data_IF_565505384223
#
_entry.id   IF_565505384223
#
_cell.length_a   1.000
_cell.length_b   1.000
_cell.length_c   1.000
_cell.angle_alpha   90.00
_cell.angle_beta   90.00
_cell.angle_gamma   90.00
#
_symmetry.space_group_name_H-M   'P 1'
#
loop_
_entity.id
_entity.type
_entity.pdbx_description
1 polymer ?
#
# COMPACT_ATOMS: atom_id res chain seq x y z
N UNK A 1 7.58 -9.62 -7.60
CA UNK A 1 6.18 -9.60 -6.52
C UNK A 1 5.38 -8.39 -7.35
N UNK A 2 5.71 -6.73 -7.58
CA UNK A 2 4.67 -5.70 -8.67
C UNK A 2 4.92 -6.17 -10.03
N UNK A 3 5.80 -7.07 -10.50
CA UNK A 3 5.36 -7.19 -11.76
C UNK A 3 4.70 -8.44 -12.47
N UNK A 4 3.87 -9.25 -11.06
CA UNK A 4 3.34 -10.30 -11.01
C UNK A 4 1.95 -9.44 -10.80
N UNK A 5 1.50 -8.55 -10.01
CA UNK A 5 0.68 -7.81 -9.46
C UNK A 5 0.01 -7.11 -11.17
N UNK A 6 1.12 -6.38 -11.43
CA UNK A 6 0.35 -5.82 -12.64
C UNK A 6 -0.16 -6.41 -14.32
N UNK A 7 0.85 -7.79 -13.80
CA UNK A 7 0.73 -8.85 -15.35
C UNK A 7 -0.94 -9.25 -14.99
N UNK A 8 -1.05 -9.72 -13.63
CA UNK A 8 -2.25 -10.51 -13.65
C UNK A 8 -3.75 -9.61 -13.02
N UNK A 9 -3.42 -8.81 -12.96
CA UNK A 9 -4.29 -7.45 -13.02
C UNK A 9 -5.06 -7.13 -14.78
N UNK A 10 -3.58 -6.45 -15.33
CA UNK A 10 -4.47 -6.93 -16.60
C UNK A 10 -5.37 -7.99 -17.33
N UNK A 11 -4.40 -9.56 -16.94
CA UNK A 11 -5.06 -10.74 -17.30
C UNK A 11 -6.59 -10.61 -16.62
N UNK A 12 -6.34 -10.43 -15.49
CA UNK A 12 -7.81 -10.36 -15.16
C UNK A 12 -8.62 -9.07 -15.83
N UNK A 13 -8.65 -8.02 -15.71
CA UNK A 13 -9.18 -7.19 -16.71
C UNK A 13 -10.21 -7.64 -17.93
N UNK A 14 -8.91 -8.25 -18.41
CA UNK A 14 -9.15 -9.06 -19.91
C UNK A 14 -10.01 -9.93 -20.06
N UNK A 15 -10.15 -11.05 -18.63
CA UNK A 15 -11.44 -12.27 -18.92
C UNK A 15 -10.43 -13.06 -18.60
N UNK A 16 -8.95 -13.29 -18.50
CA UNK A 16 -7.96 -14.25 -19.09
C UNK A 16 -7.21 -14.67 -17.59
N UNK A 17 -7.98 -14.48 -16.33
CA UNK A 17 -6.79 -14.69 -15.00
C UNK A 17 -6.50 -16.20 -15.07
N UNK A 18 -7.73 -16.42 -15.49
CA UNK A 18 -7.56 -18.54 -15.57
C UNK A 18 -5.94 -19.18 -16.23
N UNK A 19 -5.41 -18.09 -17.68
CA UNK A 19 -4.29 -18.22 -18.09
C UNK A 19 -3.18 -18.51 -17.40
N UNK A 20 -3.27 -17.70 -15.75
CA UNK A 20 -1.87 -18.10 -15.14
C UNK A 20 -2.08 -19.00 -14.21
N UNK A 21 -0.50 -19.38 -13.69
CA UNK A 21 -0.10 -20.55 -13.18
C UNK A 21 -0.43 -19.96 -11.76
N UNK A 22 -1.99 -20.26 -11.25
CA UNK A 22 -2.22 -19.82 -9.71
C UNK A 22 -1.51 -20.07 -8.99
N UNK A 23 -1.02 -21.75 -8.65
CA UNK A 23 -0.30 -22.47 -7.88
C UNK A 23 1.18 -21.96 -7.67
N UNK A 24 1.71 -21.64 -8.76
CA UNK A 24 3.04 -20.92 -9.12
C UNK A 24 3.23 -20.01 -8.29
N UNK A 25 2.14 -18.98 -8.72
CA UNK A 25 1.74 -17.61 -8.17
C UNK A 25 1.95 -17.42 -6.41
N UNK A 26 1.27 -18.78 -6.18
CA UNK A 26 0.57 -18.80 -4.69
C UNK A 26 1.74 -19.25 -3.58
N UNK A 27 2.61 -20.34 -4.65
CA UNK A 27 3.68 -20.74 -4.05
C UNK A 27 4.98 -19.78 -3.69
N UNK A 28 4.95 -18.83 -4.75
CA UNK A 28 5.88 -17.70 -4.85
C UNK A 28 5.55 -16.95 -3.65
N UNK A 29 4.41 -16.09 -3.41
CA UNK A 29 3.70 -15.27 -2.66
C UNK A 29 4.69 -15.55 -1.43
N UNK A 30 3.96 -17.12 -0.88
CA UNK A 30 4.42 -17.90 0.39
C UNK A 30 5.43 -17.75 0.78
N UNK A 31 6.68 -18.09 -0.35
CA UNK A 31 7.58 -18.03 -0.19
C UNK A 31 8.30 -16.89 0.11
N UNK A 32 7.89 -15.66 -0.41
CA UNK A 32 8.04 -14.09 0.06
C UNK A 32 7.39 -13.36 1.27
N UNK A 33 6.99 -14.13 1.75
CA UNK A 33 6.79 -13.65 3.37
C UNK A 33 7.86 -13.68 4.37
N UNK A 34 8.40 -12.98 5.32
CA UNK A 34 9.38 -12.92 6.05
C UNK A 34 8.74 -12.99 7.48
N UNK A 35 9.56 -13.10 8.74
CA UNK A 35 9.44 -14.23 9.71
C UNK A 35 8.73 -12.55 10.49
N UNK A 36 9.01 -11.11 10.20
CA UNK A 36 8.73 -10.51 10.10
C UNK A 36 6.97 -9.63 10.03
N UNK A 37 6.64 -10.63 8.78
CA UNK A 37 5.58 -10.58 8.40
C UNK A 37 5.21 -9.58 7.29
N UNK A 38 6.36 -8.88 6.36
CA UNK A 38 6.43 -8.15 5.48
C UNK A 38 6.82 -9.29 4.38
N UNK A 39 6.03 -8.88 3.20
CA UNK A 39 6.34 -9.68 2.00
C UNK A 39 7.59 -8.91 1.16
N UNK A 40 8.35 -9.68 0.46
CA UNK A 40 9.80 -9.32 -0.36
C UNK A 40 9.11 -9.07 -1.60
N UNK A 41 10.11 -8.98 -2.59
CA UNK A 41 10.16 -8.10 -4.02
C UNK A 41 10.09 -9.85 -4.96
N UNK A 42 11.17 -10.52 -4.13
CA UNK A 42 11.33 -12.20 -4.45
C UNK A 42 12.14 -12.69 -3.21
N UNK A 43 12.02 -13.68 -3.41
CA UNK A 43 13.33 -14.93 -2.50
C UNK A 43 14.52 -14.33 -2.39
N UNK A 44 15.16 -13.96 -0.69
CA UNK A 44 16.52 -13.65 -0.21
C UNK A 44 16.22 -12.29 -0.45
N UNK A 45 15.49 -11.66 -0.67
CA UNK A 45 15.52 -9.87 -0.86
C UNK A 45 14.87 -9.20 0.09
N UNK A 46 14.99 -8.19 0.69
CA UNK A 46 14.32 -7.55 2.17
C UNK A 46 12.81 -7.14 2.07
N UNK A 47 11.93 -7.41 2.93
CA UNK A 47 10.24 -7.40 3.09
C UNK A 47 10.32 -5.74 2.76
N UNK A 48 9.25 -5.13 2.21
CA UNK A 48 8.85 -3.70 2.03
C UNK A 48 7.46 -3.52 1.58
N UNK A 49 7.25 -2.70 2.37
CA UNK A 49 5.61 -2.04 2.39
C UNK A 49 4.88 -2.21 0.91
N UNK A 50 5.55 -1.61 -0.48
CA UNK A 50 4.93 -1.69 -1.46
C UNK A 50 4.69 -3.45 -2.58
N UNK A 51 6.02 -4.09 -1.80
CA UNK A 51 5.61 -5.77 -1.84
C UNK A 51 4.25 -6.33 -1.50
N UNK A 52 4.34 -6.14 -0.14
CA UNK A 52 3.62 -6.15 0.79
C UNK A 52 1.90 -5.99 0.37
N UNK A 53 1.84 -5.01 -0.40
CA UNK A 53 0.74 -4.49 -0.50
C UNK A 53 0.23 -5.35 -2.27
N UNK A 54 1.33 -5.06 -3.10
CA UNK A 54 1.40 -5.83 -4.25
C UNK A 54 0.79 -7.65 -3.86
N UNK A 55 1.27 -8.12 -2.87
CA UNK A 55 1.17 -9.40 -2.55
C UNK A 55 -0.40 -9.54 -2.29
N UNK A 56 -0.75 -9.05 -1.21
CA UNK A 56 -2.08 -8.87 -0.74
C UNK A 56 -3.37 -8.52 -2.07
N UNK A 57 -3.04 -7.69 -2.58
CA UNK A 57 -3.53 -7.75 -3.48
C UNK A 57 -3.64 -8.55 -5.03
N UNK A 58 -2.77 -9.23 -4.93
CA UNK A 58 -2.44 -10.46 -6.34
C UNK A 58 -3.45 -11.65 -5.61
N UNK A 59 -3.16 -11.96 -3.42
CA UNK A 59 -4.35 -12.67 -3.31
C UNK A 59 -5.63 -12.30 -3.22
N UNK A 60 -5.81 -11.21 -2.98
CA UNK A 60 -7.20 -10.64 -3.15
C UNK A 60 -7.79 -11.35 -4.36
N UNK A 61 -7.63 -10.67 -5.79
CA UNK A 61 -7.35 -11.47 -6.92
C UNK A 61 -8.03 -13.17 -6.81
N UNK A 62 -7.21 -13.82 -6.54
CA UNK A 62 -7.18 -14.63 -6.35
C UNK A 62 -8.38 -15.58 -5.60
N UNK A 63 -8.81 -14.76 -4.74
CA UNK A 63 -9.49 -14.85 -3.34
C UNK A 63 -8.92 -16.18 -2.32
N UNK A 64 -7.57 -15.86 -2.18
CA UNK A 64 -6.60 -16.73 -1.66
C UNK A 64 -5.81 -15.80 -0.10
N UNK A 65 -5.72 -15.16 0.26
CA UNK A 65 -5.57 -14.66 1.50
C UNK A 65 -5.04 -15.47 2.30
N UNK A 66 -5.49 -16.58 2.41
CA UNK A 66 -5.15 -17.20 3.61
C UNK A 66 -3.76 -18.05 3.69
N UNK A 67 -2.88 -18.33 2.23
CA UNK A 67 -1.74 -18.55 1.83
C UNK A 67 -0.50 -17.71 2.75
N UNK A 68 -0.54 -16.51 3.45
CA UNK A 68 0.08 -16.39 4.04
C UNK A 68 -0.30 -15.88 5.54
N UNK A 69 0.24 -15.75 6.44
CA UNK A 69 0.23 -14.73 7.92
C UNK A 69 -0.31 -13.46 8.07
N UNK A 70 -1.78 -13.27 7.95
CA UNK A 70 -2.49 -12.23 7.88
C UNK A 70 -1.89 -11.52 9.30
N UNK A 71 -1.99 -11.88 10.29
CA UNK A 71 -1.46 -11.51 11.53
C UNK A 71 -0.16 -10.54 11.79
N UNK A 72 0.68 -11.47 11.15
CA UNK A 72 1.67 -11.00 10.66
C UNK A 72 2.34 -9.97 9.85
N UNK A 73 1.54 -9.68 8.86
CA UNK A 73 1.06 -8.32 8.04
C UNK A 73 0.50 -7.40 8.42
N UNK A 74 -0.45 -7.21 9.28
CA UNK A 74 -0.89 -6.35 10.58
C UNK A 74 0.42 -5.65 11.20
N UNK A 75 1.16 -6.93 11.86
CA UNK A 75 1.73 -6.68 12.94
C UNK A 75 2.93 -5.62 12.08
N UNK A 76 3.25 -6.14 11.21
CA UNK A 76 4.19 -5.39 9.71
C UNK A 76 3.98 -4.17 9.77
N UNK A 77 2.94 -4.08 9.18
CA UNK A 77 2.35 -2.54 9.12
C UNK A 77 1.91 -1.50 10.33
N UNK A 78 2.01 -2.56 11.33
CA UNK A 78 1.81 -1.04 12.33
C UNK A 78 3.23 -0.99 12.90
N UNK A 79 4.13 -1.65 12.83
CA UNK A 79 5.48 -1.33 13.36
C UNK A 79 6.33 -0.57 11.92
N UNK A 80 5.62 -0.45 11.15
CA UNK A 80 6.17 1.43 10.27
C UNK A 80 5.60 2.70 10.66
N UNK A 81 4.18 2.40 11.03
CA UNK A 81 4.02 3.83 11.48
C UNK A 81 5.09 4.22 12.32
N UNK A 82 5.07 5.68 12.20
CA UNK A 82 5.95 6.39 12.81
C UNK A 82 4.87 7.67 13.70
N UNK A 83 5.96 8.25 15.48
CA UNK A 83 5.00 9.02 16.00
C UNK A 83 4.16 10.53 15.13
N UNK A 84 4.60 10.53 14.10
CA UNK A 84 4.08 11.66 13.50
C UNK A 84 2.68 11.34 12.54
N UNK A 85 2.66 9.95 12.72
CA UNK A 85 1.68 9.57 11.16
C UNK A 85 1.85 9.15 9.94
N UNK A 86 3.27 9.34 9.94
CA UNK A 86 3.68 8.68 8.10
C UNK A 86 4.07 7.47 8.36
N UNK A 87 4.13 6.33 7.43
CA UNK A 87 4.81 5.23 7.46
C UNK A 87 6.54 5.37 6.67
N UNK A 88 6.90 4.17 7.17
CA UNK A 88 8.53 4.06 6.57
C UNK A 88 7.97 3.22 5.86
N UNK A 89 8.71 2.49 4.84
CA UNK A 89 9.02 1.38 3.69
C UNK A 89 8.91 0.17 4.25
N UNK A 90 10.07 0.52 4.84
CA UNK A 90 11.10 -0.62 5.25
C UNK A 90 11.38 -0.46 6.97
N UNK A 91 12.16 -1.15 7.44
CA UNK A 91 13.10 -1.32 8.61
C UNK A 91 14.12 0.19 8.43
N UNK A 92 14.58 0.53 7.45
CA UNK A 92 15.84 1.60 7.08
C UNK A 92 15.21 2.78 7.13
N UNK A 93 13.77 2.87 7.13
CA UNK A 93 13.14 4.29 7.54
C UNK A 93 12.76 5.37 6.80
N UNK A 94 12.95 5.08 5.19
CA UNK A 94 12.48 6.09 4.05
C UNK A 94 11.25 6.75 4.63
N UNK A 95 11.02 7.73 4.28
CA UNK A 95 9.37 8.04 4.45
C UNK A 95 8.98 8.68 3.16
N UNK A 96 7.99 8.55 2.52
CA UNK A 96 7.21 9.05 1.46
C UNK A 96 5.35 8.34 1.31
N UNK A 97 4.91 9.57 1.14
CA UNK A 97 2.80 9.22 0.94
C UNK A 97 2.78 8.06 0.45
N UNK A 98 3.85 7.28 -0.82
CA UNK A 98 3.13 6.08 -1.55
C UNK A 98 3.48 4.84 -0.31
N UNK A 99 3.81 5.07 0.56
CA UNK A 99 3.85 3.98 2.06
C UNK A 99 2.51 4.36 2.72
N UNK A 100 2.12 5.55 2.98
CA UNK A 100 0.39 5.55 4.00
C UNK A 100 -0.37 5.33 2.92
N UNK A 101 -0.12 5.30 1.80
CA UNK A 101 -1.28 4.72 0.84
C UNK A 101 -1.17 2.85 0.56
N UNK A 102 0.32 2.47 1.11
CA UNK A 102 0.38 1.26 0.85
C UNK A 102 0.21 0.32 2.16
N UNK A 103 0.06 1.23 3.08
CA UNK A 103 -0.09 0.67 5.00
C UNK A 103 -1.63 0.60 4.58
N UNK A 104 -2.37 1.78 4.03
CA UNK A 104 -4.17 1.95 4.54
C UNK A 104 -4.96 0.68 3.27
N UNK A 105 -4.02 0.92 2.42
CA UNK A 105 -4.68 0.05 1.15
C UNK A 105 -4.33 -1.66 1.56
N UNK A 106 -3.46 -2.19 2.20
CA UNK A 106 -3.26 -2.93 2.51
C UNK A 106 -4.11 -3.77 4.00
N UNK A 107 -4.24 -2.88 4.76
CA UNK A 107 -5.16 -2.74 6.00
C UNK A 107 -6.68 -2.84 5.64
N UNK A 108 -6.84 -2.22 4.88
CA UNK A 108 -8.55 -2.26 3.76
C UNK A 108 -9.15 -3.64 3.22
N UNK A 109 -7.82 -4.09 3.00
CA UNK A 109 -8.50 -5.28 2.11
C UNK A 109 -8.64 -6.35 2.54
N UNK A 110 -7.50 -6.29 3.94
CA UNK A 110 -7.41 -7.55 5.34
C UNK A 110 -8.40 -7.16 6.18
N UNK A 111 -9.00 -5.72 6.03
CA UNK A 111 -10.70 -5.36 7.16
C UNK A 111 -9.70 -5.32 8.71
N UNK A 112 -8.68 -4.55 8.61
CA UNK A 112 -7.94 -4.01 9.77
C UNK A 112 -7.36 -2.91 9.92
N UNK A 113 -8.19 -1.97 9.27
CA UNK A 113 -7.94 -0.50 9.63
C UNK A 113 -7.63 -0.14 10.86
N UNK A 114 -8.66 -0.90 11.89
CA UNK A 114 -8.07 -0.13 13.27
C UNK A 114 -6.91 -0.60 13.73
N UNK A 115 -6.00 -1.00 13.19
CA UNK A 115 -4.63 -1.64 13.69
C UNK A 115 -3.85 -0.48 13.87
N UNK A 116 -4.19 0.72 12.83
CA UNK A 116 -3.22 1.96 13.32
C UNK A 116 -3.90 3.03 13.56
N UNK A 117 -3.08 4.09 14.00
CA UNK A 117 -3.74 5.43 14.21
C UNK A 117 -4.07 6.10 12.83
N UNK A 118 -5.25 6.02 12.50
CA UNK A 118 -6.09 6.30 11.32
C UNK A 118 -5.41 8.04 11.15
N UNK A 119 -6.13 8.39 12.82
CA UNK A 119 -6.19 9.98 12.24
C UNK A 119 -5.13 10.67 12.59
N UNK A 120 -3.30 10.39 13.11
CA UNK A 120 -2.31 10.40 12.60
C UNK A 120 -2.01 10.29 11.16
N UNK A 121 -2.17 9.15 10.63
CA UNK A 121 -1.75 9.01 9.43
C UNK A 121 -2.87 10.14 8.43
N UNK A 122 -3.59 10.42 8.81
CA UNK A 122 -4.69 11.66 7.74
C UNK A 122 -3.84 12.98 7.98
N UNK A 123 -3.70 13.42 9.55
CA UNK A 123 -2.85 14.63 9.61
C UNK A 123 -1.28 14.76 8.99
N UNK A 124 -0.71 13.30 8.75
CA UNK A 124 0.76 13.38 8.01
C UNK A 124 0.30 13.64 6.10
N UNK A 125 -0.56 13.16 6.21
CA UNK A 125 -1.02 13.03 4.09
C UNK A 125 -1.62 14.28 4.01
N UNK A 126 -2.41 14.93 5.09
CA UNK A 126 -3.03 16.29 4.36
C UNK A 126 -1.85 17.19 4.62
N UNK A 127 -0.66 17.06 5.51
CA UNK A 127 0.40 17.66 5.29
C UNK A 127 1.10 17.84 4.67
N UNK A 128 0.89 17.06 3.68
CA UNK A 128 2.20 16.96 2.53
C UNK A 128 1.41 17.43 1.56
N UNK A 129 0.01 18.49 1.15
CA UNK A 129 -1.02 18.65 0.35
C UNK A 129 -0.04 20.23 0.50
N UNK A 130 -0.04 20.85 -0.98
CA UNK A 130 0.31 21.84 -1.38
C UNK A 130 -0.72 23.23 -1.84
N UNK A 131 -0.06 24.35 -2.25
CA UNK A 131 -0.57 25.65 -2.38
C UNK A 131 -1.91 25.15 -4.09
N UNK A 132 -1.08 24.40 -4.64
CA UNK A 132 -2.08 23.88 -6.23
C UNK A 132 -2.41 22.68 -5.85
N UNK A 133 -3.08 22.35 -4.62
CA UNK A 133 -3.86 21.55 -4.14
C UNK A 133 -2.98 20.09 -4.41
N UNK A 134 -1.92 20.21 -5.01
CA UNK A 134 -1.39 19.10 -5.45
C UNK A 134 -0.88 18.06 -4.03
N UNK A 135 0.14 17.06 -3.79
CA UNK A 135 0.70 16.57 -2.87
C UNK A 135 2.15 16.28 -3.20
N UNK A 136 3.18 16.37 -2.22
CA UNK A 136 4.70 15.69 -2.47
C UNK A 136 4.75 14.41 -1.14
N UNK A 137 5.96 13.94 -1.42
CA UNK A 137 6.18 12.69 -0.68
C UNK A 137 5.97 13.04 0.39
N UNK A 138 6.48 13.89 1.27
CA UNK A 138 6.40 14.49 2.38
C UNK A 138 5.94 16.03 2.44
N UNK A 139 6.17 16.60 3.67
CA UNK A 139 5.78 18.14 3.76
C UNK A 139 6.61 18.80 3.36
N UNK A 140 6.01 20.04 2.48
CA UNK A 140 7.21 20.70 1.16
C UNK A 140 7.82 20.17 0.13
N UNK A 141 7.54 18.67 0.14
CA UNK A 141 7.89 18.15 -1.01
C UNK A 141 7.22 18.62 -2.69
N UNK A 142 7.53 19.07 -3.54
CA UNK A 142 6.68 19.49 -4.93
C UNK A 142 5.79 18.07 -5.37
N UNK A 143 4.56 19.15 -5.44
CA UNK A 143 3.89 18.16 -6.26
C UNK A 143 3.49 17.26 -7.06
N UNK A 144 3.36 16.61 -7.22
CA UNK A 144 3.47 14.76 -7.84
C UNK A 144 2.49 14.00 -8.29
N UNK A 145 2.51 13.73 -10.10
CA UNK A 145 0.86 12.88 -10.22
C UNK A 145 0.31 11.35 -9.02
N UNK A 146 1.86 10.88 -9.59
CA UNK A 146 2.16 9.73 -8.24
C UNK A 146 1.66 9.61 -6.96
N UNK A 147 2.08 11.03 -6.28
CA UNK A 147 1.81 11.26 -4.89
C UNK A 147 0.32 11.74 -4.63
N UNK A 148 -0.21 12.64 -5.77
CA UNK A 148 -1.71 13.36 -5.79
C UNK A 148 -2.72 11.72 -5.48
N UNK A 149 -2.21 10.55 -6.52
CA UNK A 149 -2.85 9.62 -6.60
C UNK A 149 -2.78 8.62 -5.40
N UNK A 150 -1.36 8.30 -4.68
CA UNK A 150 -1.40 7.82 -3.63
C UNK A 150 -2.51 8.35 -2.02
N UNK A 151 -2.16 10.10 -2.12
CA UNK A 151 -2.71 10.78 -1.32
C UNK A 151 -4.45 10.59 -1.29
N UNK A 152 -4.71 10.85 -2.50
CA UNK A 152 -6.19 10.91 -2.98
C UNK A 152 -6.59 9.46 -2.98
N UNK A 153 -6.08 8.49 -2.58
CA UNK A 153 -6.77 7.12 -2.94
C UNK A 153 -6.89 6.61 -1.14
N UNK A 154 -5.87 6.93 -0.38
CA UNK A 154 -5.64 7.25 0.92
C UNK A 154 -6.57 7.60 1.29
N UNK A 155 -6.76 8.94 0.93
CA UNK A 155 -8.25 9.88 1.56
C UNK A 155 -9.12 8.91 1.33
N UNK A 156 -9.48 8.48 0.23
CA UNK A 156 -10.86 7.94 -0.18
C UNK A 156 -10.91 6.51 0.75
N UNK A 157 -10.09 6.00 0.94
CA UNK A 157 -9.93 4.48 1.82
C UNK A 157 -10.22 4.88 2.86
N UNK A 158 -10.00 6.16 3.47
CA UNK A 158 -10.31 6.65 4.91
C UNK A 158 -11.26 7.53 5.06
N UNK A 159 -11.97 7.84 4.05
CA UNK A 159 -13.49 8.30 4.21
C UNK A 159 -13.00 9.84 4.28
N UNK A 160 -11.89 10.82 3.60
CA UNK A 160 -11.16 11.93 4.32
C UNK A 160 -11.67 12.80 2.56
N UNK A 161 -12.18 11.76 1.85
CA UNK A 161 -12.01 13.21 0.71
C UNK A 161 -12.36 14.49 0.78
N UNK A 162 -13.68 14.61 1.71
CA UNK A 162 -13.93 16.08 1.09
C UNK A 162 -13.02 17.32 1.76
N UNK A 163 -11.57 16.47 2.57
CA UNK A 163 -10.53 17.58 2.92
C UNK A 163 -10.15 17.82 1.73
N UNK A 164 -10.15 17.53 0.08
CA UNK A 164 -9.74 17.51 -1.23
C UNK A 164 -10.56 18.75 -1.68
N UNK A 165 -9.80 20.03 -2.68
CA UNK A 165 -10.58 20.69 -3.18
C UNK A 165 -10.62 20.29 -4.64
N UNK A 166 -11.50 19.63 -5.13
CA UNK A 166 -11.25 18.72 -6.33
C UNK A 166 -11.42 19.67 -7.85
N UNK A 167 -11.29 20.85 -7.46
CA UNK A 167 -11.61 21.82 -8.91
C UNK A 167 -10.49 22.67 -8.77
N UNK A 168 -8.96 22.59 -7.65
CA UNK A 168 -7.60 22.52 -7.92
C UNK A 168 -6.68 21.50 -7.92
N UNK A 169 -7.41 20.19 -7.98
CA UNK A 169 -6.19 19.33 -7.21
C UNK A 169 -5.30 18.68 -8.63
N UNK A 170 -4.23 19.34 -8.56
CA UNK A 170 -3.37 19.06 -9.98
C UNK A 170 -3.42 20.27 -11.13
N UNK A 171 -3.78 21.18 -10.55
CA UNK A 171 -4.10 22.09 -11.86
C UNK A 171 -2.79 23.34 -11.66
#
# INVERSE_FOLDING_TARGET
MSGIYWGLTVMDLMGQLHRMNREEILTFIKSCQHECGGISASIGHDPHLLYTLSAVQILTLYDSINVIDINKVVEYVQSLQKEDGSFAGDIWGEIDTRFSFCAVATLALLGKLDAINVEKAIEFVLSCMNFDGGFGCRPGSESHAGQIYCCTGFLAITSQLHQVNSDLLGW
#
